data_IF_180013271993
#
_entry.id   IF_180013271993
#
_cell.length_a   1.000
_cell.length_b   1.000
_cell.length_c   1.000
_cell.angle_alpha   90.00
_cell.angle_beta   90.00
_cell.angle_gamma   90.00
#
_symmetry.space_group_name_H-M   'P 1'
#
loop_
_entity.id
_entity.type
_entity.pdbx_description
1 polymer ?
#
# COMPACT_ATOMS: atom_id res chain seq x y z
N UNK A 1 18.85 19.02 25.67
CA UNK A 1 20.02 18.31 26.49
C UNK A 1 21.49 17.47 25.27
N UNK A 2 22.23 17.99 25.60
CA UNK A 2 23.62 17.58 24.93
C UNK A 2 23.52 16.14 25.19
N UNK A 3 23.87 15.26 24.24
CA UNK A 3 24.26 13.89 25.18
C UNK A 3 24.95 13.62 23.87
N UNK A 4 26.47 13.24 24.96
CA UNK A 4 27.94 12.73 24.80
C UNK A 4 28.04 11.75 24.57
N UNK A 5 28.01 10.71 23.62
CA UNK A 5 28.78 9.38 23.08
C UNK A 5 30.28 9.62 22.72
N UNK A 6 31.32 9.25 23.78
CA UNK A 6 32.42 8.90 23.73
C UNK A 6 33.15 7.55 23.57
N UNK A 7 33.57 7.63 22.24
CA UNK A 7 34.49 6.16 21.87
C UNK A 7 35.81 6.15 21.97
N UNK A 8 36.72 5.30 22.72
CA UNK A 8 38.25 5.66 22.74
C UNK A 8 38.46 4.52 22.09
N UNK A 9 39.61 4.75 20.96
CA UNK A 9 40.27 3.64 20.66
C UNK A 9 41.68 3.88 20.04
N UNK A 10 42.47 3.11 19.70
CA UNK A 10 43.94 3.09 19.54
C UNK A 10 43.67 3.08 17.96
N UNK A 11 44.71 3.16 17.00
CA UNK A 11 44.87 3.38 15.67
C UNK A 11 43.50 3.11 14.89
N UNK A 12 42.03 3.65 15.19
CA UNK A 12 40.66 2.94 14.18
C UNK A 12 40.92 4.42 13.18
N UNK A 13 40.46 3.10 11.77
CA UNK A 13 40.19 4.37 10.49
C UNK A 13 38.90 4.08 10.28
N UNK A 14 37.91 3.66 11.01
CA UNK A 14 36.74 3.31 10.31
C UNK A 14 35.65 4.02 11.70
N UNK A 15 34.87 4.72 11.71
CA UNK A 15 33.69 5.19 12.54
C UNK A 15 32.23 4.34 11.94
N UNK A 16 31.73 3.95 12.72
CA UNK A 16 30.20 2.86 12.00
C UNK A 16 29.49 2.99 13.40
N UNK A 17 28.28 3.69 13.08
CA UNK A 17 27.12 3.56 13.75
C UNK A 17 26.01 2.99 13.45
N UNK A 18 25.06 1.70 14.34
CA UNK A 18 24.42 1.62 13.69
C UNK A 18 23.07 2.27 13.41
N UNK A 19 21.95 1.90 12.23
CA UNK A 19 21.09 2.82 12.02
C UNK A 19 19.88 2.78 13.40
N UNK A 20 19.97 2.02 14.03
CA UNK A 20 19.10 1.68 15.69
C UNK A 20 19.46 3.11 16.45
N UNK A 21 20.98 3.69 16.41
CA UNK A 21 21.54 4.74 17.27
C UNK A 21 20.61 6.10 16.98
N UNK A 22 19.75 6.16 15.86
CA UNK A 22 19.04 7.49 15.46
C UNK A 22 17.72 6.89 15.87
N UNK A 23 17.51 6.04 15.28
CA UNK A 23 15.73 4.98 15.65
C UNK A 23 15.59 5.07 17.56
N UNK A 24 16.59 4.86 18.33
CA UNK A 24 16.11 5.02 19.60
C UNK A 24 16.25 6.13 20.06
N UNK A 25 16.73 7.25 19.16
CA UNK A 25 17.48 8.78 20.00
C UNK A 25 16.19 9.76 18.52
N UNK A 26 14.64 9.14 18.09
CA UNK A 26 14.54 10.00 17.70
C UNK A 26 13.86 12.07 17.64
N UNK A 27 14.10 11.82 18.69
CA UNK A 27 13.60 13.28 19.28
C UNK A 27 15.58 13.88 19.36
N UNK A 28 16.56 13.54 18.92
CA UNK A 28 17.74 14.57 18.44
C UNK A 28 18.13 14.57 16.78
N UNK A 29 17.52 16.11 16.64
CA UNK A 29 17.60 16.36 15.30
C UNK A 29 18.84 16.37 14.76
N UNK A 30 19.53 16.98 15.70
CA UNK A 30 21.19 17.57 15.79
C UNK A 30 22.45 16.44 15.76
N UNK A 31 23.24 16.03 14.95
CA UNK A 31 23.86 14.80 15.45
C UNK A 31 25.43 15.34 14.92
N UNK A 32 26.36 15.51 16.01
CA UNK A 32 27.93 16.08 15.92
C UNK A 32 28.88 14.86 15.44
N UNK A 33 29.14 14.24 14.67
CA UNK A 33 30.28 13.05 14.94
C UNK A 33 31.51 13.80 15.08
N UNK A 34 32.52 14.01 16.01
CA UNK A 34 33.78 14.92 16.39
C UNK A 34 35.04 13.80 16.43
N UNK A 35 35.59 13.98 15.90
CA UNK A 35 37.09 12.60 16.07
C UNK A 35 38.06 13.83 16.55
N UNK A 36 38.35 13.56 17.83
CA UNK A 36 39.84 14.36 18.60
C UNK A 36 40.62 13.60 18.54
N UNK A 37 41.50 14.20 18.17
CA UNK A 37 43.58 13.56 18.25
C UNK A 37 44.11 14.24 19.32
N UNK A 38 44.84 13.64 20.01
CA UNK A 38 45.42 13.90 21.07
C UNK A 38 47.21 13.72 21.11
N UNK A 39 48.03 14.25 21.38
CA UNK A 39 49.31 13.57 21.20
C UNK A 39 50.24 14.89 22.21
N UNK A 40 50.74 14.71 22.85
CA UNK A 40 52.31 15.31 23.62
C UNK A 40 52.38 16.20 22.91
N UNK A 41 52.36 16.70 21.57
CA UNK A 41 53.23 17.50 20.70
C UNK A 41 51.79 18.21 20.35
N UNK A 42 51.07 18.23 19.89
CA UNK A 42 49.72 18.66 19.08
C UNK A 42 48.10 18.25 19.97
N UNK A 43 47.02 18.45 19.63
CA UNK A 43 45.61 18.35 19.53
C UNK A 43 45.12 18.83 17.93
N UNK A 44 44.44 18.35 17.69
CA UNK A 44 43.39 18.85 16.86
C UNK A 44 42.03 17.51 16.68
N UNK A 45 41.27 18.38 16.17
CA UNK A 45 40.35 17.82 15.85
C UNK A 45 39.32 17.83 14.45
N UNK A 46 38.28 17.00 14.11
CA UNK A 46 37.28 17.06 12.74
C UNK A 46 36.05 16.13 12.99
N UNK A 47 35.04 17.20 12.75
CA UNK A 47 33.78 16.87 12.76
C UNK A 47 32.73 16.54 11.20
N UNK A 48 32.17 16.19 11.59
CA UNK A 48 31.04 16.09 10.63
C UNK A 48 29.71 16.29 11.70
N UNK A 49 28.65 17.29 10.80
CA UNK A 49 27.26 17.68 11.37
C UNK A 49 26.37 17.02 10.52
N UNK A 50 25.24 16.42 11.26
CA UNK A 50 24.30 16.19 10.56
C UNK A 50 22.81 16.88 11.20
N UNK A 51 21.63 16.57 9.84
CA UNK A 51 20.35 17.43 10.59
C UNK A 51 19.19 16.13 10.10
N UNK A 52 18.70 15.65 11.12
CA UNK A 52 17.69 14.25 10.62
C UNK A 52 16.62 14.79 10.66
N UNK A 53 15.99 14.98 9.36
CA UNK A 53 15.11 15.07 8.60
C UNK A 53 13.71 14.81 9.63
N UNK A 54 12.39 15.89 9.37
CA UNK A 54 11.43 15.39 10.41
C UNK A 54 10.51 15.25 9.51
N UNK A 55 9.46 14.41 9.67
CA UNK A 55 8.56 13.97 8.90
C UNK A 55 6.92 14.96 8.92
N UNK A 56 6.34 15.36 8.22
CA UNK A 56 5.10 16.55 8.65
C UNK A 56 4.32 16.11 9.48
N UNK A 57 4.21 17.46 10.25
CA UNK A 57 2.92 17.52 11.27
C UNK A 57 2.38 18.40 11.77
N UNK A 58 0.98 17.91 12.69
CA UNK A 58 0.16 18.91 13.20
C UNK A 58 -1.01 18.86 12.35
N UNK A 59 -1.07 18.61 11.45
CA UNK A 59 -1.88 18.10 10.36
C UNK A 59 -3.63 17.12 10.74
N UNK A 60 -4.05 16.82 9.72
CA UNK A 60 -5.28 15.78 9.53
C UNK A 60 -5.83 15.53 8.38
N UNK A 61 -6.56 14.57 8.17
CA UNK A 61 -7.00 14.38 7.66
C UNK A 61 -8.35 13.64 7.53
N UNK A 62 -9.64 13.96 6.72
CA UNK A 62 -10.82 13.01 6.73
C UNK A 62 -11.59 13.05 5.60
N UNK A 63 -12.55 12.34 5.50
CA UNK A 63 -13.26 11.66 4.23
C UNK A 63 -15.05 11.80 4.30
N UNK A 64 -15.63 11.85 3.31
CA UNK A 64 -16.64 11.94 3.17
C UNK A 64 -17.09 11.50 1.81
N UNK A 65 -18.41 10.78 1.40
CA UNK A 65 -19.10 10.41 2.54
C UNK A 65 -18.78 9.15 3.34
N UNK A 66 -19.47 8.49 4.86
CA UNK A 66 -19.12 7.34 5.36
C UNK A 66 -19.17 6.29 4.95
N UNK A 67 -19.97 6.40 4.26
CA UNK A 67 -21.25 4.93 3.38
C UNK A 67 -20.75 5.26 2.18
N UNK A 68 -21.23 3.86 1.64
CA UNK A 68 -21.65 4.17 -0.04
C UNK A 68 -21.30 2.33 -0.66
N UNK A 69 -20.95 2.90 -1.92
CA UNK A 69 -20.77 1.70 -3.05
C UNK A 69 -19.45 1.79 -3.46
N UNK A 70 -19.46 0.96 -4.37
CA UNK A 70 -17.97 0.67 -5.17
C UNK A 70 -17.89 1.79 -6.18
N UNK A 71 -19.00 2.65 -6.31
CA UNK A 71 -19.44 3.56 -7.51
C UNK A 71 -19.34 5.06 -6.97
N UNK A 72 -19.46 5.20 -5.80
CA UNK A 72 -19.75 6.33 -4.76
C UNK A 72 -18.42 6.85 -5.07
N UNK A 73 -18.02 8.43 -4.80
CA UNK A 73 -16.93 9.06 -5.09
C UNK A 73 -16.96 9.59 -3.59
N UNK A 74 -15.77 9.02 -3.18
CA UNK A 74 -15.36 9.21 -1.51
C UNK A 74 -14.46 10.58 -1.72
N UNK A 75 -14.58 11.83 -1.32
CA UNK A 75 -13.61 13.17 -0.86
C UNK A 75 -13.17 12.98 -0.16
N UNK A 76 -11.52 12.81 0.09
CA UNK A 76 -10.42 12.97 0.88
C UNK A 76 -9.55 14.06 0.98
N UNK A 77 -9.81 14.97 2.27
CA UNK A 77 -8.91 16.24 2.17
C UNK A 77 -8.08 15.86 3.28
N UNK A 78 -6.46 16.20 3.20
CA UNK A 78 -5.49 16.53 4.71
C UNK A 78 -5.51 18.06 4.48
N UNK A 79 -5.48 18.39 5.63
CA UNK A 79 -5.15 19.96 6.11
C UNK A 79 -3.85 20.47 7.03
N UNK A 80 -3.51 21.28 7.16
CA UNK A 80 -2.59 21.65 8.15
C UNK A 80 -1.26 21.19 8.50
N UNK A 81 -1.12 19.98 7.67
CA UNK A 81 0.19 19.63 7.52
C UNK A 81 1.29 20.65 7.45
N UNK A 82 2.26 20.39 8.34
CA UNK A 82 3.48 21.27 8.43
C UNK A 82 4.53 20.88 8.51
N UNK A 83 5.53 21.41 7.60
CA UNK A 83 7.14 20.45 6.99
C UNK A 83 7.90 22.00 6.78
N UNK A 84 9.20 21.62 7.15
CA UNK A 84 9.85 22.67 7.03
C UNK A 84 10.50 22.31 5.32
N UNK A 85 10.65 21.66 5.17
CA UNK A 85 10.92 20.86 3.28
C UNK A 85 9.71 21.13 2.64
N UNK A 86 8.37 21.35 3.13
CA UNK A 86 7.45 21.24 2.58
C UNK A 86 6.52 19.41 1.84
N UNK A 87 5.34 19.70 1.82
CA UNK A 87 4.80 18.30 1.91
C UNK A 87 4.90 18.01 -0.25
N UNK A 88 5.38 17.05 0.01
CA UNK A 88 5.25 16.57 -1.63
C UNK A 88 4.43 15.83 -2.19
N UNK A 89 3.47 15.10 -0.78
CA UNK A 89 1.76 14.49 -1.95
C UNK A 89 1.59 13.35 -0.73
N UNK A 90 0.69 12.92 -1.04
CA UNK A 90 0.02 12.21 -0.14
C UNK A 90 -0.63 10.63 -1.16
N UNK A 91 -0.36 9.49 0.07
CA UNK A 91 -0.74 8.16 -0.42
C UNK A 91 -1.39 7.20 0.18
N UNK A 92 -2.18 6.97 -0.63
CA UNK A 92 -3.61 6.16 -0.04
C UNK A 92 -3.55 4.58 0.10
N UNK A 93 -3.78 3.67 1.30
CA UNK A 93 -4.16 2.72 1.39
C UNK A 93 -4.59 2.29 2.33
N UNK A 94 -5.43 1.22 2.03
CA UNK A 94 -6.96 0.68 2.66
C UNK A 94 -6.52 -0.95 2.81
N UNK A 95 -7.12 -1.38 4.21
CA UNK A 95 -7.53 -2.79 4.19
C UNK A 95 -8.38 -2.96 5.00
N UNK A 96 -8.93 -4.28 4.99
CA UNK A 96 -10.06 -4.90 5.26
C UNK A 96 -9.48 -5.58 7.34
N UNK A 97 -9.57 -7.31 6.91
CA UNK A 97 -9.28 -7.76 8.37
C UNK A 97 -7.97 -7.69 8.87
N UNK A 98 -6.82 -7.54 8.08
CA UNK A 98 -5.55 -7.73 8.28
C UNK A 98 -5.17 -6.60 7.56
N UNK A 99 -4.47 -5.91 8.30
CA UNK A 99 -3.12 -4.84 8.51
C UNK A 99 -2.40 -5.12 7.30
N UNK A 100 -1.98 -6.33 7.16
CA UNK A 100 -0.65 -6.80 6.68
C UNK A 100 -1.31 -6.86 4.55
N UNK A 101 -2.57 -6.70 5.15
CA UNK A 101 -2.73 -7.11 3.42
C UNK A 101 -3.74 -5.47 3.05
N UNK A 102 -2.08 -4.66 3.00
CA UNK A 102 -2.67 -3.35 2.46
C UNK A 102 -2.91 -3.62 1.20
N UNK A 103 -3.73 -2.36 0.37
CA UNK A 103 -3.84 -2.54 -0.67
C UNK A 103 -3.60 -0.64 -1.01
N UNK A 104 -2.57 -0.57 -2.12
CA UNK A 104 -3.02 1.25 -2.51
C UNK A 104 -4.04 1.32 -3.12
N UNK A 105 -4.91 2.62 -3.46
CA UNK A 105 -5.66 3.40 -3.31
C UNK A 105 -5.28 4.41 -4.64
N UNK A 106 -4.71 5.40 -4.32
CA UNK A 106 -4.07 6.05 -4.86
C UNK A 106 -2.90 6.53 -4.33
N UNK A 107 -2.30 7.73 -5.36
CA UNK A 107 -1.36 8.81 -4.95
C UNK A 107 -1.86 10.40 -5.63
N UNK A 108 -1.55 11.37 -4.93
CA UNK A 108 -1.91 12.73 -5.28
C UNK A 108 -0.96 13.44 -4.62
N UNK A 109 -0.55 14.41 -5.04
CA UNK A 109 0.23 15.77 -5.10
C UNK A 109 0.02 16.52 -4.37
N UNK A 110 -1.44 17.00 -4.63
CA UNK A 110 -2.32 17.11 -3.79
C UNK A 110 -3.17 17.16 -2.44
N UNK A 111 -3.31 18.09 -1.63
CA UNK A 111 -4.21 17.86 -0.28
C UNK A 111 -5.67 17.12 -0.50
N UNK A 112 -6.35 17.40 -1.69
CA UNK A 112 -7.82 16.77 -1.77
C UNK A 112 -7.80 15.93 -2.89
N UNK A 113 -8.64 14.75 -2.59
CA UNK A 113 -8.45 13.96 -3.82
C UNK A 113 -9.31 12.96 -3.60
N UNK A 114 -10.77 12.55 -4.72
CA UNK A 114 -11.56 12.21 -5.26
C UNK A 114 -11.12 10.78 -5.18
N UNK A 115 -11.86 9.51 -4.75
CA UNK A 115 -11.57 8.40 -4.46
C UNK A 115 -13.09 7.30 -5.08
N UNK A 116 -12.68 6.64 -6.07
CA UNK A 116 -13.59 5.01 -5.64
C UNK A 116 -13.03 4.22 -4.90
N UNK A 117 -13.94 3.19 -3.75
CA UNK A 117 -13.02 2.44 -3.18
C UNK A 117 -13.57 1.28 -3.48
N UNK A 118 -12.93 0.34 -2.77
CA UNK A 118 -13.09 -1.00 -2.48
C UNK A 118 -13.99 -1.42 -2.10
N UNK A 119 -14.94 -3.19 -2.11
CA UNK A 119 -16.01 -3.31 -0.69
C UNK A 119 -14.90 -3.40 0.07
N UNK A 120 -15.60 -2.95 1.67
CA UNK A 120 -15.60 -3.55 2.83
C UNK A 120 -15.49 -5.00 3.30
N UNK A 121 -14.92 -5.49 4.12
CA UNK A 121 -14.84 -6.65 4.68
C UNK A 121 -16.55 -7.26 4.67
N UNK A 122 -16.47 -8.89 4.28
CA UNK A 122 -17.58 -9.49 3.99
C UNK A 122 -19.05 -9.63 5.05
N UNK A 123 -18.40 -8.85 6.28
CA UNK A 123 -19.32 -9.38 7.35
C UNK A 123 -20.07 -8.09 7.46
N UNK A 124 -19.61 -6.63 7.44
CA UNK A 124 -19.38 -5.56 8.13
C UNK A 124 -19.28 -4.85 7.20
N UNK A 125 -18.50 -4.37 6.07
CA UNK A 125 -19.03 -4.07 5.12
C UNK A 125 -17.63 -2.55 5.56
N UNK A 126 -16.67 -2.93 6.41
CA UNK A 126 -16.12 -1.46 6.87
C UNK A 126 -14.32 -1.75 6.14
N UNK A 127 -14.12 -0.67 5.70
CA UNK A 127 -12.79 -0.36 5.13
C UNK A 127 -11.73 0.78 5.87
N UNK A 128 -10.90 0.36 6.25
CA UNK A 128 -9.96 1.19 6.65
C UNK A 128 -8.55 1.78 6.22
N UNK A 129 -8.73 3.03 6.37
CA UNK A 129 -8.10 3.74 5.28
C UNK A 129 -6.55 4.10 6.30
N UNK A 130 -5.34 4.40 5.65
CA UNK A 130 -4.73 4.79 6.36
C UNK A 130 -3.90 6.02 4.87
N UNK A 131 -3.17 7.33 5.10
CA UNK A 131 -2.93 7.93 4.34
C UNK A 131 -1.43 8.47 5.08
N UNK A 132 -0.39 8.07 3.90
CA UNK A 132 0.79 8.62 4.37
C UNK A 132 0.68 10.28 3.91
N UNK A 133 1.44 10.83 4.53
CA UNK A 133 2.02 12.26 4.37
C UNK A 133 3.45 12.35 3.78
N UNK A 134 3.66 12.30 3.19
CA UNK A 134 5.34 12.45 2.22
C UNK A 134 5.77 13.96 2.37
N UNK A 135 7.20 14.15 2.55
CA UNK A 135 7.55 15.19 2.17
C UNK A 135 8.58 15.37 1.25
N UNK A 136 9.07 16.25 0.58
CA UNK A 136 10.13 16.26 -0.31
C UNK A 136 11.54 15.80 -0.24
N UNK A 137 12.16 15.13 1.16
CA UNK A 137 13.18 14.36 1.85
C UNK A 137 12.74 12.98 2.45
N UNK A 138 11.66 12.67 1.69
CA UNK A 138 10.76 11.26 2.14
C UNK A 138 10.40 10.47 3.56
N UNK A 139 10.60 11.66 4.33
CA UNK A 139 10.10 11.41 5.67
C UNK A 139 8.25 11.23 5.37
N UNK A 140 7.71 10.30 6.13
CA UNK A 140 6.52 10.06 6.41
C UNK A 140 5.71 9.94 7.74
N UNK A 141 4.88 10.69 7.74
CA UNK A 141 3.59 10.64 8.57
C UNK A 141 2.41 10.02 8.38
N UNK A 142 2.14 8.60 9.36
CA UNK A 142 1.35 7.99 9.06
C UNK A 142 0.20 8.47 9.79
N UNK A 143 -1.02 8.95 8.74
CA UNK A 143 -2.45 9.34 9.41
C UNK A 143 -3.98 8.18 9.52
N UNK A 144 -3.83 7.46 10.54
CA UNK A 144 -5.42 6.72 10.63
C UNK A 144 -6.74 7.59 9.78
N UNK A 145 -6.87 7.40 8.88
CA UNK A 145 -8.60 7.92 8.75
C UNK A 145 -9.46 7.15 9.45
N UNK A 146 -10.98 7.82 9.39
CA UNK A 146 -11.71 6.84 9.78
C UNK A 146 -12.15 6.24 8.80
N UNK A 147 -12.68 4.59 9.43
CA UNK A 147 -13.42 3.50 8.29
C UNK A 147 -14.30 3.91 7.72
N UNK A 148 -14.77 3.60 6.73
CA UNK A 148 -16.02 3.78 5.94
C UNK A 148 -16.70 2.68 5.57
N UNK A 149 -17.83 2.21 5.50
CA UNK A 149 -18.67 1.23 4.71
C UNK A 149 -18.91 1.10 3.77
N UNK A 150 -18.25 0.60 2.72
CA UNK A 150 -18.21 0.58 1.18
C UNK A 150 -19.02 -1.00 1.17
N UNK A 151 -20.29 -0.84 -0.10
CA UNK A 151 -20.92 -2.36 -0.13
C UNK A 151 -20.65 -2.31 -1.71
N UNK A 152 -20.17 -3.49 -2.33
CA UNK A 152 -20.04 -4.03 -4.07
C UNK A 152 -21.66 -3.84 -4.53
N UNK A 153 -21.57 -3.00 -5.83
CA UNK A 153 -22.23 -2.87 -6.66
C UNK A 153 -22.91 -3.48 -7.35
N UNK A 154 -22.97 -4.73 -6.81
CA UNK A 154 -23.27 -6.00 -7.54
C UNK A 154 -23.96 -5.63 -8.72
N UNK A 155 -25.27 -4.54 -9.04
CA UNK A 155 -25.69 -4.07 -9.82
C UNK A 155 -24.62 -3.98 -11.60
N UNK A 156 -23.74 -3.65 -10.90
CA UNK A 156 -22.86 -3.01 -12.12
C UNK A 156 -21.68 -3.65 -12.49
N UNK A 157 -21.88 -5.02 -11.37
CA UNK A 157 -20.83 -6.39 -11.87
C UNK A 157 -21.75 -7.01 -12.75
N UNK A 158 -22.70 -7.56 -12.16
CA UNK A 158 -23.87 -8.51 -13.26
C UNK A 158 -23.97 -7.81 -14.41
N UNK A 159 -23.76 -6.89 -14.76
CA UNK A 159 -24.25 -6.15 -16.08
C UNK A 159 -23.02 -5.91 -16.84
N UNK A 160 -21.76 -5.99 -16.03
CA UNK A 160 -20.38 -6.19 -16.72
C UNK A 160 -20.26 -7.79 -17.48
N UNK A 161 -20.47 -8.68 -16.52
CA UNK A 161 -20.53 -10.32 -16.96
C UNK A 161 -21.55 -10.45 -17.88
N UNK A 162 -22.76 -9.93 -17.61
CA UNK A 162 -23.65 -10.19 -18.79
C UNK A 162 -23.39 -9.71 -20.32
N UNK A 163 -22.73 -8.17 -19.79
CA UNK A 163 -22.12 -7.78 -21.13
C UNK A 163 -21.07 -8.49 -21.70
N UNK A 164 -19.81 -9.16 -21.16
CA UNK A 164 -19.08 -10.16 -21.60
C UNK A 164 -19.51 -11.19 -22.27
N UNK A 165 -20.48 -11.96 -21.77
CA UNK A 165 -21.11 -13.08 -22.42
C UNK A 165 -21.90 -12.76 -23.51
N UNK A 166 -22.48 -11.82 -23.70
CA UNK A 166 -23.86 -11.46 -24.90
C UNK A 166 -23.01 -10.81 -25.78
N UNK A 167 -21.98 -9.82 -25.62
CA UNK A 167 -21.60 -8.76 -26.42
C UNK A 167 -21.17 -9.47 -27.96
N UNK A 168 -21.72 -9.15 -29.04
CA UNK A 168 -21.11 -9.44 -30.35
C UNK A 168 -21.14 -7.69 -31.10
N UNK A 169 -21.78 -6.31 -29.73
CA UNK A 169 -21.25 -5.13 -30.22
C UNK A 169 -20.55 -4.29 -28.49
N UNK A 170 -19.32 -3.65 -28.57
CA UNK A 170 -19.56 -2.45 -27.92
C UNK A 170 -19.66 -2.09 -26.48
N UNK A 171 -18.42 -2.73 -25.63
CA UNK A 171 -18.40 -2.65 -24.43
C UNK A 171 -18.27 -1.13 -23.82
N UNK A 172 -17.44 -0.45 -24.71
CA UNK A 172 -17.33 1.03 -25.00
C UNK A 172 -17.98 1.89 -23.81
N UNK A 173 -19.39 1.68 -24.10
CA UNK A 173 -19.89 2.03 -23.21
C UNK A 173 -19.98 1.94 -21.79
N UNK A 174 -19.52 1.03 -21.24
CA UNK A 174 -20.05 0.34 -20.07
C UNK A 174 -19.12 1.11 -18.59
N UNK A 175 -19.82 1.97 -17.70
CA UNK A 175 -19.15 2.53 -17.04
C UNK A 175 -17.36 2.36 -16.47
N UNK A 176 -17.47 1.30 -16.11
CA UNK A 176 -15.95 0.79 -16.09
C UNK A 176 -15.19 0.29 -17.38
N UNK A 177 -15.47 0.44 -18.23
CA UNK A 177 -14.72 0.46 -19.48
C UNK A 177 -14.42 1.67 -19.60
N UNK A 178 -15.06 2.79 -19.34
CA UNK A 178 -14.79 4.02 -20.00
C UNK A 178 -14.03 4.57 -18.95
N UNK A 179 -13.99 4.44 -17.41
CA UNK A 179 -13.71 4.55 -16.49
C UNK A 179 -12.21 4.03 -17.22
N UNK A 180 -11.75 2.84 -17.33
CA UNK A 180 -10.20 1.89 -18.18
C UNK A 180 -9.89 3.07 -19.44
N UNK A 181 -10.25 3.82 -19.80
CA UNK A 181 -10.29 4.46 -21.17
C UNK A 181 -9.99 5.55 -20.72
N UNK A 182 -9.95 6.12 -19.74
CA UNK A 182 -9.87 7.72 -19.01
C UNK A 182 -8.28 7.85 -19.08
N UNK A 183 -7.52 6.97 -19.17
CA UNK A 183 -6.19 7.57 -18.89
C UNK A 183 -5.67 8.06 -17.66
N UNK A 184 -6.92 8.18 -16.74
CA UNK A 184 -6.30 8.49 -15.43
C UNK A 184 -5.82 6.90 -14.35
N UNK A 185 -4.61 7.06 -13.83
CA UNK A 185 -4.19 5.77 -13.74
C UNK A 185 -4.48 6.00 -12.06
N UNK A 186 -4.98 6.72 -11.40
CA UNK A 186 -5.84 6.30 -9.83
C UNK A 186 -6.89 5.32 -10.17
N UNK A 187 -7.77 6.33 -11.24
CA UNK A 187 -8.98 5.71 -11.19
C UNK A 187 -9.14 4.06 -12.23
N UNK A 188 -8.09 3.85 -13.16
CA UNK A 188 -7.95 2.83 -13.70
C UNK A 188 -7.35 1.98 -12.42
N UNK A 189 -6.72 1.94 -11.38
CA UNK A 189 -6.00 1.60 -10.15
C UNK A 189 -7.11 0.67 -9.40
N UNK A 190 -8.28 1.68 -9.33
CA UNK A 190 -9.56 2.03 -8.17
C UNK A 190 -10.34 0.58 -8.78
N UNK A 191 -10.43 0.50 -10.40
CA UNK A 191 -11.21 -0.25 -10.81
C UNK A 191 -10.76 -1.33 -10.96
N UNK A 192 -9.32 -1.54 -11.19
CA UNK A 192 -8.78 -3.21 -11.37
C UNK A 192 -8.79 -3.70 -10.00
N UNK A 193 -8.33 -2.60 -8.80
CA UNK A 193 -8.53 -3.46 -7.26
C UNK A 193 -9.94 -3.93 -6.98
N UNK A 194 -10.93 -3.31 -7.18
CA UNK A 194 -12.14 -3.71 -6.65
C UNK A 194 -12.77 -4.62 -7.96
N UNK A 195 -12.53 -4.84 -8.73
CA UNK A 195 -12.43 -6.42 -9.90
C UNK A 195 -12.03 -7.16 -9.19
N UNK A 196 -10.54 -7.49 -8.75
CA UNK A 196 -10.14 -8.02 -8.30
C UNK A 196 -10.40 -8.51 -7.01
N UNK A 197 -10.58 -7.75 -6.09
CA UNK A 197 -11.40 -8.36 -5.13
C UNK A 197 -12.31 -9.09 -5.31
N UNK A 198 -13.27 -8.63 -5.81
CA UNK A 198 -15.13 -8.99 -6.09
C UNK A 198 -14.44 -10.98 -6.95
N UNK A 199 -13.81 -10.80 -8.20
CA UNK A 199 -13.27 -11.82 -8.51
C UNK A 199 -12.92 -13.13 -7.38
N UNK A 200 -12.12 -12.75 -6.89
CA UNK A 200 -11.40 -13.56 -5.10
C UNK A 200 -12.20 -13.74 -4.68
N UNK A 201 -13.60 -12.76 -4.48
CA UNK A 201 -14.29 -13.55 -2.96
C UNK A 201 -15.50 -14.62 -4.48
N UNK A 202 -15.73 -14.31 -5.35
CA UNK A 202 -16.66 -15.20 -6.20
C UNK A 202 -15.67 -16.50 -6.43
N UNK A 203 -14.63 -16.34 -6.11
CA UNK A 203 -13.89 -17.66 -7.06
C UNK A 203 -14.16 -18.25 -5.68
N UNK A 204 -13.53 -17.55 -3.91
CA UNK A 204 -13.62 -18.70 -3.17
C UNK A 204 -14.95 -19.05 -2.57
N UNK A 205 -16.13 -18.06 -3.08
CA UNK A 205 -17.89 -18.67 -2.46
C UNK A 205 -17.87 -20.03 -3.86
N UNK A 206 -17.02 -20.14 -5.06
CA UNK A 206 -17.73 -21.30 -5.71
C UNK A 206 -16.53 -22.22 -5.09
N UNK A 207 -15.65 -22.06 -4.36
CA UNK A 207 -14.61 -23.43 -4.13
C UNK A 207 -15.59 -23.68 -2.68
N UNK A 208 -15.92 -22.99 -1.92
CA UNK A 208 -16.62 -23.37 -0.92
C UNK A 208 -18.20 -24.41 -0.60
N UNK A 209 -19.02 -23.75 -2.01
CA UNK A 209 -20.03 -24.80 -2.70
C UNK A 209 -19.34 -26.17 -2.85
N UNK A 210 -18.67 -26.06 -3.85
CA UNK A 210 -17.97 -27.29 -4.35
C UNK A 210 -17.82 -28.01 -3.66
N UNK A 211 -16.90 -27.64 -2.07
CA UNK A 211 -16.40 -28.42 -0.92
C UNK A 211 -17.76 -28.89 -0.02
N UNK A 212 -18.59 -28.03 -0.15
CA UNK A 212 -20.02 -28.06 0.63
C UNK A 212 -20.59 -29.53 0.16
N UNK A 213 -20.58 -29.25 -1.50
CA UNK A 213 -21.11 -30.46 -2.48
C UNK A 213 -20.16 -31.93 -2.11
N UNK A 214 -19.38 -31.87 -1.13
CA UNK A 214 -18.93 -33.26 -0.96
C UNK A 214 -17.10 -33.43 -1.91
N UNK A 215 -16.77 -32.47 -3.06
CA UNK A 215 -15.36 -32.48 -3.22
C UNK A 215 -14.69 -32.10 -2.47
N UNK A 216 -13.54 -32.87 -2.20
CA UNK A 216 -12.21 -31.84 -1.28
C UNK A 216 -11.56 -31.14 -1.89
N UNK A 217 -11.44 -30.56 -0.87
CA UNK A 217 -10.14 -29.05 -1.59
C UNK A 217 -8.81 -29.20 -2.25
N UNK A 218 -8.27 -30.54 -2.07
CA UNK A 218 -7.20 -31.72 -2.49
C UNK A 218 -7.19 -31.54 -4.31
N UNK A 219 -8.97 -31.86 -4.40
CA UNK A 219 -9.39 -32.10 -5.98
C UNK A 219 -9.29 -30.91 -7.12
N UNK A 220 -9.59 -29.36 -6.05
CA UNK A 220 -9.81 -28.34 -6.83
C UNK A 220 -8.32 -27.67 -7.13
N UNK A 221 -8.18 -27.60 -8.44
CA UNK A 221 -7.39 -26.76 -9.29
C UNK A 221 -7.57 -25.73 -9.64
N UNK A 222 -7.49 -24.52 -9.10
CA UNK A 222 -7.24 -23.02 -10.04
C UNK A 222 -6.38 -22.90 -10.25
N UNK A 223 -6.26 -22.74 -12.30
CA UNK A 223 -4.92 -22.49 -12.49
C UNK A 223 -5.31 -21.09 -12.77
N UNK A 224 -4.14 -19.87 -12.34
CA UNK A 224 -3.87 -18.42 -12.61
C UNK A 224 -4.32 -18.39 -14.39
N UNK A 225 -4.48 -17.40 -14.98
CA UNK A 225 -5.42 -17.34 -16.26
C UNK A 225 -3.78 -17.52 -16.94
N UNK A 226 -2.35 -17.43 -16.78
CA UNK A 226 -1.14 -17.72 -17.69
C UNK A 226 -0.54 -18.86 -17.23
N UNK A 227 -0.78 -19.87 -16.50
CA UNK A 227 -0.93 -21.43 -16.56
C UNK A 227 -2.14 -22.22 -17.39
N UNK A 228 -1.85 -22.86 -18.60
CA UNK A 228 -2.30 -24.05 -19.01
C UNK A 228 -1.98 -24.84 -18.69
N UNK A 229 -2.39 -25.48 -17.66
CA UNK A 229 -2.50 -27.25 -17.39
C UNK A 229 -2.34 -28.01 -19.06
N UNK A 230 -0.77 -28.22 -19.17
CA UNK A 230 -0.18 -29.59 -19.80
C UNK A 230 -0.63 -30.62 -19.62
N UNK A 231 -1.34 -31.54 -19.88
CA UNK A 231 -1.73 -33.09 -19.27
C UNK A 231 -0.25 -33.73 -19.54
N UNK A 232 0.53 -33.87 -18.77
CA UNK A 232 1.68 -34.81 -18.57
C UNK A 232 0.94 -36.05 -19.62
N UNK A 233 1.72 -36.00 -20.35
CA UNK A 233 1.81 -37.27 -21.68
C UNK A 233 2.34 -38.26 -20.52
N UNK A 234 1.88 -39.15 -19.73
CA UNK A 234 2.81 -40.62 -19.38
C UNK A 234 2.82 -41.26 -20.17
N UNK A 235 4.24 -41.28 -20.99
CA UNK A 235 5.06 -42.51 -21.37
C UNK A 235 5.52 -43.57 -20.69
N UNK A 236 4.74 -44.41 -20.14
CA UNK A 236 5.63 -45.58 -19.55
C UNK A 236 6.70 -46.33 -21.03
N UNK A 237 8.04 -46.25 -20.38
CA UNK A 237 8.59 -46.99 -21.11
C UNK A 237 8.98 -47.69 -19.88
N UNK A 238 8.73 -48.99 -20.16
CA UNK A 238 9.29 -50.21 -18.98
C UNK A 238 10.07 -50.97 -19.66
N UNK A 239 11.79 -50.93 -19.53
CA UNK A 239 12.65 -51.46 -20.13
C UNK A 239 13.53 -51.73 -18.69
N UNK A 240 13.37 -53.44 -18.46
CA UNK A 240 14.06 -54.31 -17.93
C UNK A 240 15.11 -54.57 -19.22
N UNK A 241 16.26 -54.17 -19.24
CA UNK A 241 17.60 -55.32 -19.10
C UNK A 241 18.87 -54.62 -19.32
#
# INVERSE_FOLDING_TARGET
QLFIFTILGFNISNFTAKNNLFVSNALINYWRFEVVYSSSLQNGSSAIDFEINQPPQNGSCSINPQNGTTTTLFNILCSNWQDSDGVQGYSFQSWTVDYTQQMILAYSPVSTVQLRLPTGADNTSLLHIVVRIRDTLHCITEYNLSSVIVVADSELIDSLVDNLQTSTTGLTNHPLVQVLNSGNQNAISQVINSLSQEFNKINLESIQTIVANGIPTSNIVVSPLDSQYQPGVSSFHDDRM
#
